data_IF_337628221718
#
_entry.id   IF_337628221718
#
_cell.length_a   1.000
_cell.length_b   1.000
_cell.length_c   1.000
_cell.angle_alpha   90.00
_cell.angle_beta   90.00
_cell.angle_gamma   90.00
#
_symmetry.space_group_name_H-M   'P 1'
#
loop_
_entity.id
_entity.type
_entity.pdbx_description
1 polymer ?
#
# COMPACT_ATOMS: atom_id res chain seq x y z
N UNK A 1 13.92 -15.73 -15.02
CA UNK A 1 12.99 -15.31 -14.24
C UNK A 1 13.98 -14.82 -13.15
N UNK A 2 14.11 -13.46 -12.90
CA UNK A 2 14.87 -12.78 -11.81
C UNK A 2 15.30 -13.65 -10.23
N UNK A 3 16.23 -13.58 -9.37
CA UNK A 3 15.75 -13.96 -7.92
C UNK A 3 14.92 -13.10 -7.43
N UNK A 4 15.05 -11.44 -7.19
CA UNK A 4 14.54 -10.85 -6.51
C UNK A 4 12.70 -11.43 -6.59
N UNK A 5 12.61 -11.00 -7.91
CA UNK A 5 11.06 -11.72 -8.22
C UNK A 5 10.39 -12.92 -7.71
N UNK A 6 11.34 -13.81 -7.83
CA UNK A 6 10.86 -15.37 -7.14
C UNK A 6 10.93 -15.10 -5.55
N UNK A 7 11.41 -13.91 -4.91
CA UNK A 7 11.67 -14.22 -3.69
C UNK A 7 10.28 -13.26 -2.98
N UNK A 8 10.11 -12.26 -4.17
CA UNK A 8 8.94 -11.36 -3.69
C UNK A 8 7.38 -12.04 -4.31
N UNK A 9 7.50 -12.98 -4.69
CA UNK A 9 6.25 -13.76 -5.86
C UNK A 9 5.26 -14.19 -5.18
N UNK A 10 3.93 -14.31 -6.11
CA UNK A 10 2.98 -15.10 -4.68
C UNK A 10 3.02 -16.39 -4.51
N UNK A 11 3.31 -16.98 -5.05
CA UNK A 11 4.36 -18.28 -4.62
C UNK A 11 5.32 -18.76 -3.64
N UNK A 12 5.45 -17.32 -2.71
CA UNK A 12 5.95 -17.47 -1.92
C UNK A 12 5.03 -16.27 -0.87
N UNK A 13 4.23 -15.95 -0.76
CA UNK A 13 3.25 -15.26 -0.52
C UNK A 13 3.38 -16.37 1.38
N UNK A 14 3.53 -15.55 2.40
CA UNK A 14 3.81 -15.50 3.40
C UNK A 14 5.29 -16.32 3.90
N UNK A 15 5.57 -16.50 3.40
CA UNK A 15 7.55 -16.80 3.37
C UNK A 15 8.11 -15.54 4.35
N UNK A 16 8.73 -15.86 4.80
CA UNK A 16 9.52 -14.89 5.46
C UNK A 16 11.54 -15.13 5.43
N UNK A 17 12.23 -13.68 5.21
CA UNK A 17 13.39 -14.20 5.23
C UNK A 17 13.89 -14.12 6.53
N UNK A 18 15.01 -15.64 6.23
CA UNK A 18 15.15 -16.19 7.78
C UNK A 18 15.96 -14.90 8.71
N UNK A 19 15.69 -15.20 9.80
CA UNK A 19 16.58 -13.21 10.75
C UNK A 19 17.75 -14.00 10.14
N UNK A 20 18.47 -15.42 10.32
CA UNK A 20 20.11 -15.05 10.36
C UNK A 20 20.64 -15.20 9.25
N UNK A 21 19.93 -15.08 8.17
CA UNK A 21 20.83 -15.26 7.03
C UNK A 21 20.95 -13.96 6.69
N UNK A 22 21.61 -13.77 6.06
CA UNK A 22 22.66 -12.49 5.37
C UNK A 22 22.48 -11.86 3.50
N UNK A 23 22.58 -13.47 2.80
CA UNK A 23 22.49 -13.44 1.18
C UNK A 23 21.56 -14.69 0.99
N UNK A 24 20.93 -14.30 -0.44
CA UNK A 24 20.44 -15.36 -1.03
C UNK A 24 21.44 -15.65 -2.24
N UNK A 25 21.90 -16.61 -3.28
CA UNK A 25 22.40 -16.83 -4.61
C UNK A 25 21.81 -17.46 -4.99
N UNK A 26 21.75 -17.69 -6.45
CA UNK A 26 21.03 -18.20 -7.74
C UNK A 26 22.43 -18.30 -8.50
N UNK A 27 22.10 -19.37 -9.10
CA UNK A 27 23.04 -19.80 -10.54
C UNK A 27 22.10 -19.68 -11.63
N UNK A 28 22.89 -19.15 -12.71
CA UNK A 28 22.20 -19.04 -14.57
C UNK A 28 22.22 -20.40 -14.34
N UNK A 29 20.91 -20.65 -15.25
CA UNK A 29 20.15 -21.98 -15.60
C UNK A 29 19.55 -23.36 -14.88
N UNK A 30 19.98 -22.91 -13.20
CA UNK A 30 19.44 -23.95 -11.72
C UNK A 30 18.43 -23.07 -11.53
N UNK A 31 17.75 -23.70 -10.48
CA UNK A 31 16.35 -23.34 -10.35
C UNK A 31 16.36 -23.26 -8.68
N UNK A 32 17.78 -23.51 -8.35
CA UNK A 32 18.14 -23.25 -6.58
C UNK A 32 18.61 -22.26 -6.37
N UNK A 33 17.98 -21.78 -5.10
CA UNK A 33 18.30 -20.29 -4.44
C UNK A 33 19.42 -21.15 -3.04
N UNK A 34 19.93 -20.65 -2.72
CA UNK A 34 21.12 -20.87 -1.34
C UNK A 34 21.45 -19.83 -0.91
N UNK A 35 20.90 -20.18 0.33
CA UNK A 35 21.16 -19.01 1.39
C UNK A 35 22.28 -18.91 2.36
N UNK A 36 23.07 -17.94 2.78
CA UNK A 36 24.62 -17.81 3.51
C UNK A 36 23.90 -17.08 4.29
N UNK A 37 24.60 -17.56 5.73
CA UNK A 37 25.28 -16.71 6.83
C UNK A 37 26.43 -15.68 5.99
N UNK A 38 26.05 -14.51 7.25
CA UNK A 38 27.36 -13.65 7.06
C UNK A 38 28.94 -14.29 7.79
N UNK A 39 28.31 -14.46 8.84
CA UNK A 39 29.55 -15.18 9.92
C UNK A 39 30.61 -16.48 9.63
N UNK A 40 30.34 -16.81 8.64
CA UNK A 40 31.39 -18.28 8.34
C UNK A 40 32.26 -18.23 7.33
N UNK A 41 33.61 -18.60 7.72
CA UNK A 41 33.93 -18.72 6.37
C UNK A 41 34.32 -19.96 6.08
N UNK A 42 34.47 -21.24 5.59
CA UNK A 42 33.35 -20.72 4.15
C UNK A 42 32.14 -20.88 4.81
N UNK A 43 30.93 -19.60 3.81
CA UNK A 43 29.88 -19.57 4.45
C UNK A 43 28.87 -21.18 3.94
N UNK A 44 28.21 -21.47 5.15
CA UNK A 44 27.44 -22.48 5.68
C UNK A 44 26.03 -22.39 4.92
N UNK A 45 25.75 -23.07 3.84
CA UNK A 45 24.28 -23.36 3.46
C UNK A 45 23.25 -23.43 4.22
N UNK A 46 22.74 -22.53 4.75
CA UNK A 46 21.27 -22.79 5.87
C UNK A 46 20.44 -23.81 5.12
N UNK A 47 19.80 -23.57 3.84
CA UNK A 47 18.86 -23.93 3.16
C UNK A 47 18.63 -23.66 1.62
N UNK A 48 17.86 -24.24 0.69
CA UNK A 48 17.78 -24.32 -0.84
C UNK A 48 16.61 -24.01 -0.91
N UNK A 49 15.86 -22.99 -1.46
CA UNK A 49 14.51 -22.81 -2.22
C UNK A 49 14.36 -23.47 -3.34
N UNK A 50 13.42 -23.98 -3.89
CA UNK A 50 13.55 -24.47 -5.29
C UNK A 50 12.66 -23.74 -6.16
N UNK A 51 13.34 -22.79 -7.80
CA UNK A 51 12.44 -22.07 -8.54
C UNK A 51 11.24 -23.04 -9.18
N UNK A 52 10.05 -22.66 -9.55
CA UNK A 52 9.06 -23.45 -10.58
C UNK A 52 10.51 -23.65 -12.06
N UNK A 53 10.81 -22.32 -12.30
CA UNK A 53 11.44 -22.11 -13.29
C UNK A 53 12.99 -21.63 -13.24
N UNK A 54 14.40 -22.15 -14.06
CA UNK A 54 15.64 -21.53 -14.17
C UNK A 54 15.79 -20.14 -13.84
N UNK A 55 16.80 -19.56 -13.08
CA UNK A 55 16.88 -18.54 -13.23
C UNK A 55 17.91 -17.84 -14.63
N UNK A 56 17.77 -16.99 -14.98
CA UNK A 56 18.07 -16.08 -16.39
C UNK A 56 19.53 -15.70 -15.90
N UNK A 57 19.68 -15.46 -15.24
CA UNK A 57 21.18 -14.80 -14.57
C UNK A 57 21.54 -15.32 -13.06
N UNK A 58 22.64 -15.56 -12.35
CA UNK A 58 23.81 -15.60 -11.50
C UNK A 58 23.08 -13.96 -10.71
N UNK A 59 22.63 -13.85 -9.55
CA UNK A 59 22.44 -13.11 -8.83
C UNK A 59 22.60 -13.19 -7.27
N UNK A 60 22.50 -12.23 -6.73
CA UNK A 60 22.37 -12.41 -5.35
C UNK A 60 21.53 -11.20 -4.79
N UNK A 61 21.32 -11.30 -3.61
CA UNK A 61 20.06 -10.67 -3.13
C UNK A 61 20.41 -10.39 -1.30
N UNK A 62 20.87 -9.48 -0.97
CA UNK A 62 20.55 -9.34 0.19
C UNK A 62 19.53 -9.13 1.38
N UNK A 63 19.37 -9.43 2.51
CA UNK A 63 18.32 -9.37 3.66
C UNK A 63 17.76 -7.50 3.17
N UNK A 64 18.54 -6.39 3.03
CA UNK A 64 17.92 -5.20 2.45
C UNK A 64 17.68 -4.89 1.39
N UNK A 65 18.14 -5.58 0.12
CA UNK A 65 17.58 -5.60 -1.02
C UNK A 65 16.06 -6.46 -1.53
N UNK A 66 16.09 -7.19 -0.47
CA UNK A 66 14.50 -8.40 -0.39
C UNK A 66 13.39 -7.15 0.63
N UNK A 67 14.29 -6.87 1.45
CA UNK A 67 13.40 -6.04 2.15
C UNK A 67 12.72 -4.43 1.71
N UNK A 68 13.56 -3.99 1.38
CA UNK A 68 13.45 -2.77 0.52
C UNK A 68 12.47 -3.14 -1.31
N UNK A 69 12.91 -4.04 -1.42
CA UNK A 69 11.87 -4.67 -2.76
C UNK A 69 10.47 -5.27 -2.55
N UNK A 70 10.63 -5.69 -1.49
CA UNK A 70 9.28 -6.24 -0.54
C UNK A 70 8.62 -5.12 -0.64
N UNK A 71 8.81 -4.10 0.42
CA UNK A 71 8.38 -2.18 0.38
C UNK A 71 8.11 -1.90 -0.67
N UNK A 72 8.79 -1.66 -2.36
CA UNK A 72 8.57 -1.38 -3.65
C UNK A 72 6.99 -2.25 -4.06
N UNK A 73 6.87 -3.17 -3.96
CA UNK A 73 6.61 -4.45 -4.24
C UNK A 73 4.85 -4.06 -3.72
N UNK A 74 4.61 -3.33 -2.33
CA UNK A 74 3.86 -3.36 -2.18
C UNK A 74 3.27 -1.71 -2.83
N UNK A 75 2.31 -1.82 -3.60
CA UNK A 75 1.66 -1.24 -4.54
C UNK A 75 1.03 0.01 -3.58
N UNK A 76 1.38 0.77 -4.00
CA UNK A 76 1.16 2.09 -3.27
C UNK A 76 -0.37 2.67 -4.11
N UNK A 77 -1.77 2.53 -3.28
CA UNK A 77 -2.95 2.67 -3.75
C UNK A 77 -3.39 4.26 -3.78
N UNK A 78 -3.11 4.62 -4.89
CA UNK A 78 -3.86 6.19 -5.51
C UNK A 78 -5.25 6.45 -4.72
N UNK A 79 -5.58 5.41 -3.97
CA UNK A 79 -7.54 6.29 -3.48
C UNK A 79 -8.14 5.83 -4.73
N UNK A 80 -8.15 5.50 -5.77
CA UNK A 80 -9.17 4.97 -7.02
C UNK A 80 -9.47 3.29 -6.78
N UNK A 81 -10.62 3.38 -6.97
CA UNK A 81 -11.46 1.90 -6.60
C UNK A 81 -11.19 1.43 -5.64
N UNK A 82 -10.75 -0.22 -5.64
CA UNK A 82 -10.65 -0.83 -4.55
C UNK A 82 -9.16 -1.36 -3.82
N UNK A 83 -8.90 -0.48 -2.95
CA UNK A 83 -7.47 -0.95 -2.89
C UNK A 83 -6.58 -2.58 -2.61
N UNK A 84 -5.82 -2.44 -3.09
CA UNK A 84 -5.20 -4.10 -3.62
C UNK A 84 -5.16 -4.70 -2.12
N UNK A 85 -5.24 -6.10 -2.93
CA UNK A 85 -4.75 -7.23 -1.71
C UNK A 85 -3.47 -6.95 -0.99
N UNK A 86 -3.39 -7.10 0.80
CA UNK A 86 -2.21 -6.74 1.20
C UNK A 86 -1.92 -5.45 1.56
N UNK A 87 -2.44 -4.31 0.72
CA UNK A 87 -2.80 -2.74 1.06
C UNK A 87 -2.98 -2.19 2.49
N UNK A 88 -2.07 -1.58 2.92
CA UNK A 88 -3.14 -1.10 4.45
C UNK A 88 -3.23 0.07 3.87
N UNK A 89 -4.34 0.44 4.31
CA UNK A 89 -5.47 1.94 4.40
C UNK A 89 -6.00 2.35 5.32
N UNK A 90 -6.69 3.09 4.99
CA UNK A 90 -7.62 3.99 6.15
C UNK A 90 -9.06 3.11 6.11
N UNK A 91 -9.87 3.18 6.82
CA UNK A 91 -11.28 2.66 6.57
C UNK A 91 -12.01 3.75 7.51
N UNK A 92 -13.45 4.56 6.85
CA UNK A 92 -13.92 4.86 7.60
C UNK A 92 -15.49 4.08 7.74
N UNK A 93 -15.52 3.82 8.77
CA UNK A 93 -16.38 3.62 9.25
C UNK A 93 -18.01 4.23 9.52
N UNK A 94 -19.71 4.03 9.27
CA UNK A 94 -20.28 4.38 8.67
C UNK A 94 -20.49 5.52 10.27
N UNK A 95 -20.33 5.46 11.53
CA UNK A 95 -19.77 5.68 12.79
C UNK A 95 -19.14 7.16 12.85
N UNK A 96 -18.55 6.84 11.59
CA UNK A 96 -17.26 8.45 11.62
C UNK A 96 -15.75 7.89 12.31
N UNK A 97 -15.76 7.16 12.35
CA UNK A 97 -14.43 6.36 13.31
C UNK A 97 -13.42 5.88 11.72
N UNK A 98 -11.80 6.36 12.05
CA UNK A 98 -11.14 5.73 10.52
C UNK A 98 -10.09 5.08 11.34
N UNK A 99 -10.08 3.79 11.08
CA UNK A 99 -8.92 2.73 11.45
C UNK A 99 -8.33 2.02 10.46
N UNK A 100 -7.29 2.06 10.48
CA UNK A 100 -6.44 1.51 9.50
C UNK A 100 -6.46 0.12 9.10
N UNK A 101 -6.68 -0.64 8.67
CA UNK A 101 -6.99 -1.62 8.15
C UNK A 101 -6.04 -2.24 6.98
N UNK A 102 -6.19 -3.99 7.25
CA UNK A 102 -5.14 -4.50 6.15
C UNK A 102 -6.44 -5.35 5.69
N UNK A 103 -6.52 -4.94 3.64
CA UNK A 103 -6.93 -5.73 2.44
C UNK A 103 -6.60 -7.04 3.18
N UNK A 104 -7.13 -7.96 2.88
CA UNK A 104 -6.96 -9.47 2.68
C UNK A 104 -7.29 -10.35 1.32
N UNK A 105 -8.75 -9.54 0.76
CA UNK A 105 -9.30 -10.17 -0.28
C UNK A 105 -10.21 -9.43 -1.27
N UNK A 106 -10.87 -9.58 -2.46
CA UNK A 106 -11.60 -9.21 -3.13
C UNK A 106 -13.15 -9.81 -3.45
N UNK A 107 -14.16 -9.75 -3.08
CA UNK A 107 -15.20 -10.20 -3.49
C UNK A 107 -16.51 -9.47 -4.07
N UNK A 108 -16.91 -10.07 -5.50
CA UNK A 108 -18.40 -9.73 -5.74
C UNK A 108 -19.50 -10.15 -4.95
N UNK A 109 -20.02 -9.28 -4.28
CA UNK A 109 -21.21 -9.18 -3.67
C UNK A 109 -22.82 -8.99 -4.86
N UNK A 110 -23.65 -9.17 -4.43
CA UNK A 110 -24.66 -9.28 -5.51
C UNK A 110 -24.85 -7.76 -5.96
N UNK A 111 -24.51 -6.68 -5.02
CA UNK A 111 -24.76 -5.11 -6.13
C UNK A 111 -23.43 -4.97 -5.57
N UNK A 112 -21.95 -4.88 -5.30
CA UNK A 112 -20.84 -4.81 -6.15
C UNK A 112 -19.41 -5.21 -5.77
N UNK A 113 -18.53 -5.29 -6.45
CA UNK A 113 -17.41 -5.15 -5.63
C UNK A 113 -17.06 -4.72 -4.43
N UNK A 114 -16.60 -5.42 -3.26
CA UNK A 114 -16.61 -5.23 -1.89
C UNK A 114 -14.37 -5.80 -1.33
N UNK A 115 -13.82 -5.25 -0.54
CA UNK A 115 -13.03 -5.70 0.10
C UNK A 115 -13.20 -6.30 1.37
N UNK A 116 -12.80 -6.98 1.78
CA UNK A 116 -12.58 -7.67 2.62
C UNK A 116 -11.26 -7.30 3.74
N UNK A 117 -11.40 -6.77 4.90
CA UNK A 117 -10.18 -6.46 5.87
C UNK A 117 -10.19 -6.85 6.94
N UNK A 118 -9.14 -6.50 7.57
CA UNK A 118 -8.94 -6.59 8.96
C UNK A 118 -8.05 -5.15 9.76
N UNK A 119 -8.50 -4.86 10.65
CA UNK A 119 -8.01 -3.81 11.58
C UNK A 119 -6.44 -4.22 11.92
N UNK A 120 -5.63 -3.48 11.47
CA UNK A 120 -4.12 -3.91 12.04
C UNK A 120 -3.88 -3.56 13.53
N UNK A 121 -4.50 -2.38 14.07
CA UNK A 121 -4.37 -2.15 15.32
C UNK A 121 -5.30 -2.39 17.04
N UNK A 122 -6.00 -3.88 16.47
CA UNK A 122 -7.19 -4.19 17.24
C UNK A 122 -6.45 -5.45 18.01
N UNK A 123 -6.46 -5.77 19.03
CA UNK A 123 -6.20 -6.70 19.53
C UNK A 123 -7.21 -8.05 19.46
N UNK A 124 -8.11 -7.76 19.07
CA UNK A 124 -9.06 -8.71 18.63
C UNK A 124 -9.38 -8.89 17.00
N UNK A 125 -9.05 -9.34 16.31
CA UNK A 125 -8.61 -9.14 14.34
C UNK A 125 -10.68 -9.79 14.50
N UNK A 126 -11.22 -8.67 13.98
CA UNK A 126 -12.66 -9.06 13.01
C UNK A 126 -12.73 -9.22 11.38
N UNK A 127 -12.85 -9.83 10.88
CA UNK A 127 -12.95 -9.53 9.71
C UNK A 127 -14.26 -9.02 9.17
N UNK A 128 -14.09 -7.62 8.42
CA UNK A 128 -15.10 -6.83 7.80
C UNK A 128 -15.22 -6.77 6.52
N UNK A 129 -16.32 -5.85 5.78
CA UNK A 129 -16.22 -6.37 4.32
C UNK A 129 -16.57 -4.42 4.27
N UNK A 130 -16.58 -3.61 2.92
CA UNK A 130 -16.87 -2.18 2.94
C UNK A 130 -16.63 -2.24 1.39
N UNK A 131 -16.96 -1.36 0.66
CA UNK A 131 -17.09 -0.68 -0.79
C UNK A 131 -16.28 0.34 -1.18
N UNK A 132 -15.36 0.36 -2.16
CA UNK A 132 -14.44 1.23 -2.08
C UNK A 132 -14.67 2.53 -1.82
N UNK A 133 -15.74 3.34 -1.63
CA UNK A 133 -15.54 4.62 -0.85
C UNK A 133 -15.43 4.60 0.54
N UNK A 134 -15.48 3.36 1.01
CA UNK A 134 -15.27 3.73 2.43
C UNK A 134 -13.60 3.28 2.96
N UNK A 135 -12.87 3.20 1.74
CA UNK A 135 -11.41 3.23 2.02
C UNK A 135 -10.65 4.64 1.19
N UNK A 136 -9.55 4.66 1.88
CA UNK A 136 -8.58 5.88 1.51
C UNK A 136 -7.26 5.50 1.87
N UNK A 137 -5.89 5.54 0.73
CA UNK A 137 -4.82 5.89 1.33
C UNK A 137 -4.49 6.33 2.13
N UNK A 138 -3.65 5.90 3.52
CA UNK A 138 -2.85 6.40 4.34
C UNK A 138 -2.43 7.71 4.30
N UNK A 139 -3.17 8.65 4.57
CA UNK A 139 -2.78 10.32 4.87
C UNK A 139 -1.60 10.22 5.38
N UNK A 140 -0.36 11.43 4.98
CA UNK A 140 -0.08 12.55 5.82
C UNK A 140 -0.53 13.17 6.45
N UNK A 141 0.11 14.35 7.54
CA UNK A 141 -0.88 15.31 8.18
C UNK A 141 -1.23 15.77 7.34
N UNK A 142 -0.18 16.77 6.84
CA UNK A 142 -0.37 17.48 5.66
C UNK A 142 -1.55 17.38 4.61
N UNK A 143 -1.93 16.08 3.98
CA UNK A 143 -2.86 15.79 3.39
C UNK A 143 -4.53 15.92 4.02
N UNK A 144 -3.99 15.65 5.67
CA UNK A 144 -4.96 15.68 6.20
C UNK A 144 -5.53 16.92 6.43
N UNK A 145 -4.51 18.34 6.34
CA UNK A 145 -5.00 19.37 6.68
C UNK A 145 -5.85 19.98 5.44
N UNK A 146 -5.12 19.76 4.12
CA UNK A 146 -5.59 19.93 2.78
C UNK A 146 -7.17 19.89 2.86
N UNK A 147 -7.39 18.55 3.08
CA UNK A 147 -8.61 17.74 2.39
C UNK A 147 -10.19 18.19 3.60
N UNK A 148 -9.34 18.81 5.25
CA UNK A 148 -9.92 19.19 5.45
C UNK A 148 -10.40 21.08 5.52
N UNK A 149 -9.44 21.65 4.65
CA UNK A 149 -9.83 22.97 4.34
C UNK A 149 -10.73 23.02 3.39
N UNK A 150 -10.55 22.02 2.32
CA UNK A 150 -11.10 21.58 1.19
C UNK A 150 -12.49 21.58 1.22
N UNK A 151 -12.92 20.56 2.47
CA UNK A 151 -14.23 20.22 2.71
C UNK A 151 -15.15 21.50 3.51
N UNK A 152 -14.17 22.05 4.40
CA UNK A 152 -14.71 23.77 4.79
C UNK A 152 -14.93 24.25 4.12
N UNK A 153 -14.19 24.86 2.63
CA UNK A 153 -14.58 25.57 1.57
C UNK A 153 -15.91 25.02 0.69
N UNK A 154 -15.92 24.29 0.98
CA UNK A 154 -17.27 23.14 -0.18
C UNK A 154 -18.13 23.19 1.33
N UNK A 155 -18.17 23.12 2.30
CA UNK A 155 -19.47 23.66 3.34
C UNK A 155 -19.81 24.93 3.46
N UNK A 156 -19.07 25.95 3.15
CA UNK A 156 -19.03 27.15 3.58
C UNK A 156 -20.11 27.43 1.77
N UNK A 157 -19.42 27.27 0.79
CA UNK A 157 -20.04 27.09 -0.25
C UNK A 157 -21.56 26.80 -0.41
N UNK A 158 -22.12 25.57 0.10
CA UNK A 158 -23.38 24.98 0.38
C UNK A 158 -24.02 25.84 1.37
N UNK A 159 -23.72 26.04 1.83
CA UNK A 159 -24.31 26.98 3.27
C UNK A 159 -24.91 28.08 2.98
N UNK A 160 -23.88 29.21 2.05
CA UNK A 160 -23.63 30.43 1.54
C UNK A 160 -24.38 31.14 0.01
N UNK A 161 -23.90 29.71 -0.81
CA UNK A 161 -24.77 30.35 -2.30
C UNK A 161 -25.70 29.37 -3.10
N UNK A 162 -26.54 28.96 -1.98
CA UNK A 162 -28.24 28.37 -2.22
C UNK A 162 -27.90 27.44 -3.82
N UNK A 163 -27.10 26.99 -3.69
CA UNK A 163 -26.04 25.88 -4.98
C UNK A 163 -26.29 24.38 -4.67
N UNK A 164 -26.88 23.92 -4.85
CA UNK A 164 -26.72 22.80 -4.47
C UNK A 164 -26.09 22.23 -5.71
N UNK A 165 -24.87 21.33 -5.27
CA UNK A 165 -24.68 20.50 -6.22
C UNK A 165 -23.51 20.99 -7.90
N UNK A 166 -23.22 22.35 -7.32
CA UNK A 166 -22.57 22.77 -8.57
C UNK A 166 -21.05 22.38 -8.64
N UNK A 167 -20.21 22.07 -7.76
CA UNK A 167 -19.00 21.90 -6.88
C UNK A 167 -19.15 20.14 -7.04
N UNK A 168 -17.82 19.51 -7.05
CA UNK A 168 -17.37 18.42 -6.68
C UNK A 168 -16.29 18.08 -5.57
N UNK A 169 -16.43 17.15 -4.39
CA UNK A 169 -15.20 17.97 -3.90
C UNK A 169 -13.21 18.08 -4.83
N UNK A 170 -13.20 17.12 -5.50
CA UNK A 170 -12.26 17.17 -6.40
C UNK A 170 -12.02 18.71 -7.16
N UNK A 171 -13.17 19.45 -7.28
CA UNK A 171 -12.98 20.92 -7.81
C UNK A 171 -12.40 21.86 -6.90
N UNK A 172 -13.17 21.65 -5.62
CA UNK A 172 -13.01 22.16 -4.07
C UNK A 172 -11.04 22.30 -3.90
N UNK A 173 -10.73 20.92 -3.88
CA UNK A 173 -9.39 20.22 -3.54
C UNK A 173 -8.61 21.07 -5.00
N UNK A 174 -8.89 21.50 -5.78
CA UNK A 174 -8.11 21.97 -7.33
C UNK A 174 -7.74 23.30 -6.41
N UNK A 175 -9.12 24.17 -6.05
CA UNK A 175 -9.45 25.40 -6.05
C UNK A 175 -7.76 25.57 -4.59
N UNK A 176 -8.58 24.77 -3.15
CA UNK A 176 -7.26 24.49 -2.40
C UNK A 176 -5.93 24.55 -2.84
N UNK A 177 -5.57 23.89 -3.88
CA UNK A 177 -4.42 23.61 -4.29
C UNK A 177 -3.75 24.71 -5.16
N UNK A 178 -4.86 25.61 -5.70
CA UNK A 178 -4.19 26.41 -6.82
C UNK A 178 -3.85 28.13 -5.59
N UNK A 179 -4.66 28.27 -4.67
CA UNK A 179 -4.59 28.92 -3.29
C UNK A 179 -2.55 28.67 -3.02
N UNK A 180 -2.54 27.14 -2.05
CA UNK A 180 -1.42 26.69 -1.97
C UNK A 180 -0.32 26.95 -2.45
N UNK A 181 -0.33 26.92 -4.19
CA UNK A 181 0.58 27.33 -4.82
C UNK A 181 0.73 28.99 -5.49
N UNK A 182 -0.22 29.60 -5.06
CA UNK A 182 -0.46 31.36 -4.82
C UNK A 182 -0.47 31.65 -6.37
N UNK A 183 -1.20 30.42 -7.29
CA UNK A 183 -1.72 30.90 -8.24
C UNK A 183 -2.89 31.95 -8.81
N UNK A 184 -3.68 31.91 -7.54
CA UNK A 184 -4.98 32.83 -7.18
C UNK A 184 -4.33 34.29 -7.06
N UNK A 185 -4.05 35.32 -7.40
CA UNK A 185 -3.47 36.61 -6.97
C UNK A 185 -4.39 37.36 -6.05
N UNK A 186 -3.64 37.59 -5.40
CA UNK A 186 -4.24 38.14 -4.00
C UNK A 186 -4.44 37.42 -2.68
N UNK A 187 -4.69 36.07 -3.17
CA UNK A 187 -4.79 35.21 -1.91
C UNK A 187 -3.83 34.38 -1.17
N UNK A 188 -3.73 34.21 -0.06
CA UNK A 188 -2.14 33.33 0.54
C UNK A 188 -2.89 32.71 2.03
N UNK A 189 -2.41 31.93 2.05
CA UNK A 189 -2.32 30.68 3.20
C UNK A 189 -1.66 31.50 3.93
N UNK A 190 -1.23 32.17 5.34
CA UNK A 190 -0.21 32.40 5.69
C UNK A 190 -0.04 30.99 7.32
#
# INVERSE_FOLDING_TARGET
>A
MKLIEFLISENKKGWQWPGTIAKATSTKGVRGVNFYFDYACPPILSNTLIAPVPFSCSELVTRESYEAALAASKQEWDGEGLPPVGCECEHHSPSGMVTVVKIIAHFQNRAAMVAVFIPVEREFKTVDQAISDCFRPIRSEADKKRDEAAKGLMDYLVKNTCTDNVFYIQDVIGFYDAIAAGKIPHIRID
#
